data_IF_634672232720
#
_entry.id   IF_634672232720
#
_cell.length_a   1.000
_cell.length_b   1.000
_cell.length_c   1.000
_cell.angle_alpha   90.00
_cell.angle_beta   90.00
_cell.angle_gamma   90.00
#
_symmetry.space_group_name_H-M   'P 1'
#
loop_
_entity.id
_entity.type
_entity.pdbx_description
1 polymer ?
#
# COMPACT_ATOMS: atom_id res chain seq x y z
N UNK A 1 -59.64 44.28 -48.81
CA UNK A 1 -58.63 44.49 -47.35
C UNK A 1 -57.89 42.98 -47.56
N UNK A 2 -56.28 42.72 -47.42
CA UNK A 2 -55.70 41.43 -47.60
C UNK A 2 -55.12 41.38 -46.26
N UNK A 3 -55.27 40.48 -45.55
CA UNK A 3 -54.48 39.92 -44.55
C UNK A 3 -53.31 40.10 -44.44
N UNK A 4 -52.41 40.57 -43.77
CA UNK A 4 -51.08 41.08 -43.58
C UNK A 4 -50.23 39.31 -43.26
N UNK A 5 -48.73 39.07 -43.55
CA UNK A 5 -48.66 38.00 -42.70
C UNK A 5 -48.75 38.27 -41.30
N UNK A 6 -49.14 36.56 -40.65
CA UNK A 6 -48.24 36.60 -39.30
C UNK A 6 -47.34 35.96 -39.16
N UNK A 7 -46.34 36.87 -38.48
CA UNK A 7 -45.18 36.56 -37.86
C UNK A 7 -44.92 35.06 -36.91
N UNK A 8 -43.91 34.27 -37.59
CA UNK A 8 -43.74 32.66 -36.57
C UNK A 8 -43.45 33.67 -35.76
N UNK A 9 -44.19 34.04 -34.32
CA UNK A 9 -43.61 33.34 -33.03
C UNK A 9 -43.46 32.87 -32.58
N UNK A 10 -41.41 32.09 -32.72
CA UNK A 10 -41.41 31.03 -32.15
C UNK A 10 -40.66 31.57 -30.80
N UNK A 11 -41.30 30.63 -30.24
CA UNK A 11 -41.27 31.30 -28.43
C UNK A 11 -39.74 30.83 -27.63
N UNK A 12 -39.41 32.10 -27.24
CA UNK A 12 -38.02 31.96 -26.36
C UNK A 12 -37.76 31.44 -25.68
N UNK A 13 -39.28 30.75 -24.92
CA UNK A 13 -39.41 29.98 -23.92
C UNK A 13 -38.94 28.45 -24.01
N UNK A 14 -39.59 27.94 -25.69
CA UNK A 14 -38.81 26.69 -26.12
C UNK A 14 -37.41 26.57 -26.68
N UNK A 15 -36.28 27.56 -26.90
CA UNK A 15 -34.89 27.81 -27.02
C UNK A 15 -34.66 27.72 -25.56
N UNK A 16 -35.02 28.50 -24.58
CA UNK A 16 -34.49 28.02 -23.53
C UNK A 16 -34.68 27.01 -22.95
N UNK A 17 -36.08 26.21 -23.14
CA UNK A 17 -36.02 24.66 -22.29
C UNK A 17 -35.15 23.38 -22.77
N UNK A 18 -34.61 23.88 -24.29
CA UNK A 18 -33.96 23.11 -24.93
C UNK A 18 -32.47 23.60 -24.60
N UNK A 19 -31.69 24.53 -24.25
CA UNK A 19 -30.44 25.12 -23.90
C UNK A 19 -30.55 24.35 -22.28
N UNK A 20 -31.76 24.53 -21.31
CA UNK A 20 -31.56 24.18 -20.25
C UNK A 20 -31.41 22.32 -20.36
N UNK A 21 -32.06 21.83 -21.30
CA UNK A 21 -32.19 20.06 -21.02
C UNK A 21 -30.51 20.04 -21.39
N UNK A 22 -29.96 20.60 -22.59
CA UNK A 22 -28.50 20.17 -23.18
C UNK A 22 -27.82 20.46 -22.18
N UNK A 23 -27.62 21.33 -21.32
CA UNK A 23 -26.75 21.75 -20.30
C UNK A 23 -26.67 20.96 -19.08
N UNK A 24 -28.31 20.75 -19.04
CA UNK A 24 -28.66 19.51 -18.17
C UNK A 24 -28.08 17.87 -18.27
N UNK A 25 -28.00 17.77 -19.12
CA UNK A 25 -27.47 16.61 -20.41
C UNK A 25 -26.02 16.46 -20.15
N UNK A 26 -25.05 17.83 -20.71
CA UNK A 26 -24.13 18.02 -20.55
C UNK A 26 -23.39 17.82 -18.95
N UNK A 27 -23.92 18.25 -18.62
CA UNK A 27 -23.53 18.04 -16.87
C UNK A 27 -23.58 16.44 -16.06
N UNK A 28 -24.79 15.63 -16.41
CA UNK A 28 -24.95 14.45 -16.01
C UNK A 28 -23.94 13.62 -16.95
N UNK A 29 -23.68 13.85 -17.73
CA UNK A 29 -22.97 13.13 -18.66
C UNK A 29 -21.15 13.77 -18.19
N UNK A 30 -20.96 14.41 -17.76
CA UNK A 30 -19.49 15.14 -17.04
C UNK A 30 -19.14 14.38 -15.75
N UNK A 31 -20.16 14.34 -15.29
CA UNK A 31 -20.26 13.50 -13.27
C UNK A 31 -20.45 12.01 -13.63
N UNK A 32 -21.17 11.70 -14.44
CA UNK A 32 -21.05 10.22 -14.94
C UNK A 32 -19.19 9.99 -15.16
N UNK A 33 -18.86 10.30 -16.55
CA UNK A 33 -17.45 10.26 -16.60
C UNK A 33 -16.07 10.42 -15.31
N UNK A 34 -16.73 11.50 -14.72
CA UNK A 34 -15.56 11.84 -13.65
C UNK A 34 -15.75 10.77 -13.05
N UNK A 35 -16.60 10.60 -12.38
CA UNK A 35 -17.47 9.46 -11.46
C UNK A 35 -16.84 8.06 -11.72
N UNK A 36 -16.72 7.52 -12.93
CA UNK A 36 -15.96 5.96 -13.65
C UNK A 36 -14.70 6.44 -13.35
N UNK A 37 -14.11 7.47 -13.90
CA UNK A 37 -12.65 7.46 -14.14
C UNK A 37 -12.40 7.07 -12.71
N UNK A 38 -13.15 7.99 -11.13
CA UNK A 38 -12.57 8.25 -10.36
C UNK A 38 -12.14 7.02 -9.48
N UNK A 39 -13.29 5.95 -9.76
CA UNK A 39 -13.84 4.95 -9.48
C UNK A 39 -12.65 3.92 -10.04
N UNK A 40 -12.22 4.06 -11.41
CA UNK A 40 -11.06 2.81 -11.92
C UNK A 40 -10.03 3.10 -10.87
N UNK A 41 -9.46 4.66 -10.89
CA UNK A 41 -8.27 4.86 -10.14
C UNK A 41 -7.92 4.63 -8.50
N UNK A 42 -9.36 4.18 -7.85
CA UNK A 42 -9.86 3.97 -6.88
C UNK A 42 -9.35 2.62 -6.64
N UNK A 43 -10.04 1.64 -7.55
CA UNK A 43 -10.21 0.33 -7.83
C UNK A 43 -8.58 -0.12 -8.35
N UNK A 44 -8.11 0.42 -8.58
CA UNK A 44 -6.30 -0.26 -9.31
C UNK A 44 -5.64 0.49 -8.03
N UNK A 45 -5.91 1.68 -7.00
CA UNK A 45 -4.86 1.61 -5.89
C UNK A 45 -5.37 0.61 -4.82
N UNK A 46 -6.71 -0.24 -4.84
CA UNK A 46 -7.70 -1.03 -3.85
C UNK A 46 -6.55 -2.22 -4.42
N UNK A 47 -6.43 -2.85 -5.92
CA UNK A 47 -5.88 -4.21 -5.93
C UNK A 47 -4.13 -3.94 -5.56
N UNK A 48 -3.67 -2.55 -5.74
CA UNK A 48 -2.45 -2.73 -5.63
C UNK A 48 -2.03 -2.82 -3.77
N UNK A 49 -2.91 -2.10 -2.96
CA UNK A 49 -3.03 -2.17 -1.58
C UNK A 49 -3.26 -3.85 -1.18
N UNK A 50 -4.47 -4.46 -1.58
CA UNK A 50 -4.91 -5.60 -0.99
C UNK A 50 -3.49 -7.01 -1.45
N UNK A 51 -2.61 -6.70 -2.63
CA UNK A 51 -1.72 -7.49 -3.18
C UNK A 51 -0.51 -6.96 -2.17
N UNK A 52 -0.06 -5.98 -1.94
CA UNK A 52 0.69 -5.26 -1.33
C UNK A 52 0.35 -6.02 0.54
N UNK A 53 -0.98 -6.28 0.81
CA UNK A 53 -1.57 -6.61 2.00
C UNK A 53 -1.14 -7.91 2.21
N UNK A 54 -1.76 -8.77 0.98
CA UNK A 54 -1.61 -10.34 1.15
C UNK A 54 0.34 -10.90 1.17
N UNK A 55 1.43 -10.03 0.36
CA UNK A 55 2.77 -9.76 0.91
C UNK A 55 3.37 -10.27 2.30
N UNK A 56 2.33 -8.89 2.39
CA UNK A 56 2.66 -8.69 4.21
C UNK A 56 2.18 -9.67 4.87
N UNK A 57 0.93 -9.83 4.94
CA UNK A 57 0.63 -11.27 5.68
C UNK A 57 1.00 -12.72 5.80
N UNK A 58 1.55 -12.86 3.86
CA UNK A 58 2.24 -14.08 3.87
C UNK A 58 3.70 -13.95 4.81
N UNK A 59 4.00 -12.96 4.61
CA UNK A 59 5.82 -12.35 4.84
C UNK A 59 5.54 -12.91 6.64
N UNK A 60 4.19 -12.25 7.84
CA UNK A 60 4.00 -12.42 8.88
C UNK A 60 3.98 -14.19 9.12
N UNK A 61 3.42 -14.47 7.98
CA UNK A 61 2.80 -15.66 8.68
C UNK A 61 4.17 -16.54 8.56
N UNK A 62 5.25 -16.28 7.70
CA UNK A 62 6.88 -17.03 7.81
C UNK A 62 7.21 -16.73 8.87
N UNK A 63 7.25 -15.86 9.85
CA UNK A 63 8.11 -15.33 10.91
C UNK A 63 7.00 -16.15 11.87
N UNK A 64 5.85 -15.95 11.86
CA UNK A 64 5.40 -16.51 13.11
C UNK A 64 5.52 -18.24 12.79
N UNK A 65 6.16 -18.73 12.03
CA UNK A 65 6.22 -20.29 11.89
C UNK A 65 7.63 -20.00 13.21
N UNK A 66 7.60 -20.59 14.30
CA UNK A 66 8.32 -20.59 15.37
C UNK A 66 9.53 -21.48 15.09
N UNK A 67 10.52 -20.34 14.70
CA UNK A 67 11.71 -20.97 14.29
C UNK A 67 12.83 -20.76 15.29
N UNK A 68 12.74 -22.17 16.41
CA UNK A 68 13.66 -22.62 17.30
C UNK A 68 14.93 -22.08 17.17
N UNK A 69 15.49 -21.52 18.05
CA UNK A 69 17.00 -21.37 18.24
C UNK A 69 17.56 -22.73 18.80
N UNK A 70 18.80 -22.99 18.35
CA UNK A 70 19.51 -24.39 19.12
C UNK A 70 19.46 -24.27 20.35
N UNK A 71 19.57 -25.17 20.88
CA UNK A 71 19.82 -25.53 22.15
C UNK A 71 20.98 -24.59 22.57
N UNK A 72 21.00 -24.02 23.63
CA UNK A 72 22.52 -22.90 24.83
C UNK A 72 22.13 -21.22 23.49
N UNK A 73 21.30 -21.31 22.24
CA UNK A 73 20.96 -19.87 21.60
C UNK A 73 19.99 -19.14 22.15
N UNK A 74 19.75 -17.84 22.79
CA UNK A 74 19.25 -17.11 22.55
C UNK A 74 18.26 -15.96 21.62
N UNK A 75 16.82 -16.11 21.39
CA UNK A 75 16.27 -15.88 20.74
C UNK A 75 15.79 -14.50 20.99
N UNK A 76 16.30 -13.26 20.35
CA UNK A 76 15.81 -12.15 19.76
C UNK A 76 15.32 -11.57 18.59
N UNK A 77 14.08 -11.00 18.91
CA UNK A 77 13.44 -11.24 17.48
C UNK A 77 13.47 -12.18 16.20
N UNK A 78 14.26 -12.00 15.47
CA UNK A 78 14.43 -13.19 14.45
C UNK A 78 15.48 -13.50 14.26
N UNK A 79 16.42 -13.70 14.77
CA UNK A 79 17.77 -13.81 15.16
C UNK A 79 18.34 -14.87 16.29
N UNK A 80 19.49 -15.16 16.80
CA UNK A 80 19.70 -16.26 17.54
C UNK A 80 20.86 -15.90 17.95
N UNK A 81 21.21 -15.41 19.00
CA UNK A 81 22.72 -15.55 19.65
C UNK A 81 22.83 -16.58 20.66
N UNK A 82 24.07 -16.56 20.64
CA UNK A 82 25.10 -17.76 21.68
C UNK A 82 26.18 -16.70 22.52
N UNK A 83 26.41 -16.12 23.71
CA UNK A 83 26.83 -15.29 24.68
C UNK A 83 28.48 -16.83 24.73
N UNK A 84 29.45 -16.57 24.50
CA UNK A 84 30.75 -17.12 24.76
C UNK A 84 30.98 -16.75 25.98
N UNK A 85 31.41 -18.19 26.99
CA UNK A 85 31.60 -17.72 28.14
C UNK A 85 33.67 -17.64 28.13
N UNK A 86 34.51 -17.47 26.93
CA UNK A 86 35.54 -17.35 26.77
C UNK A 86 35.79 -15.97 26.12
N UNK A 87 36.90 -15.34 27.16
CA UNK A 87 37.68 -14.35 26.46
C UNK A 87 38.28 -14.68 25.56
N UNK A 88 38.83 -13.99 24.39
CA UNK A 88 39.91 -14.01 22.97
C UNK A 88 39.61 -13.10 22.27
N UNK A 89 40.60 -12.73 21.95
CA UNK A 89 40.95 -11.64 20.57
C UNK A 89 39.77 -11.24 19.84
N UNK A 90 39.40 -10.42 18.94
CA UNK A 90 38.45 -9.77 18.09
C UNK A 90 38.66 -10.80 17.47
N UNK A 91 39.86 -11.18 16.13
CA UNK A 91 40.18 -12.05 15.42
C UNK A 91 39.61 -13.75 15.67
N UNK A 92 40.20 -14.05 16.88
CA UNK A 92 39.62 -15.38 17.28
C UNK A 92 38.32 -15.41 17.53
N UNK A 93 37.71 -14.43 18.42
CA UNK A 93 35.85 -14.37 18.01
C UNK A 93 35.33 -14.71 17.04
N UNK A 94 35.56 -13.81 16.43
CA UNK A 94 34.95 -13.57 15.08
C UNK A 94 35.31 -15.32 14.10
N UNK A 95 36.90 -15.54 14.46
CA UNK A 95 36.95 -17.11 13.93
C UNK A 95 35.93 -18.33 14.74
N UNK A 96 35.48 -17.86 15.83
CA UNK A 96 35.01 -18.55 16.90
C UNK A 96 33.58 -18.89 16.38
N UNK A 97 32.47 -17.77 16.10
CA UNK A 97 31.66 -17.69 15.36
C UNK A 97 31.74 -17.82 14.18
N UNK A 98 32.18 -18.21 13.28
CA UNK A 98 31.85 -18.64 12.00
C UNK A 98 32.29 -20.00 11.85
N UNK A 99 33.47 -20.75 12.65
CA UNK A 99 33.42 -21.98 12.88
C UNK A 99 32.13 -22.59 13.16
N UNK A 100 31.46 -22.29 14.55
CA UNK A 100 29.71 -22.24 14.25
C UNK A 100 28.49 -22.17 13.61
N UNK A 101 28.72 -21.73 12.44
CA UNK A 101 27.80 -21.66 11.36
C UNK A 101 27.35 -19.70 11.59
N UNK A 102 27.70 -19.13 12.59
CA UNK A 102 27.15 -17.75 12.85
C UNK A 102 27.98 -16.57 12.22
N UNK A 103 27.60 -15.24 12.85
CA UNK A 103 28.85 -14.17 12.57
C UNK A 103 28.71 -13.43 14.01
N UNK A 104 29.98 -12.72 14.25
CA UNK A 104 30.04 -11.77 15.64
C UNK A 104 29.03 -11.16 15.28
N UNK A 105 28.64 -10.70 16.39
CA UNK A 105 27.40 -9.90 16.48
C UNK A 105 27.66 -8.61 16.74
N UNK A 106 27.26 -7.44 15.76
CA UNK A 106 27.49 -6.01 15.93
C UNK A 106 26.43 -5.44 16.73
N UNK A 107 26.21 -5.29 18.19
CA UNK A 107 24.49 -4.48 18.47
C UNK A 107 24.65 -3.16 18.14
N UNK A 108 22.80 -3.12 18.03
CA UNK A 108 22.70 -1.93 16.70
C UNK A 108 21.78 -1.15 17.93
N UNK A 109 21.36 -1.63 19.20
CA UNK A 109 20.62 -0.88 19.64
C UNK A 109 20.50 -1.53 21.62
N UNK A 110 20.08 -1.18 22.26
CA UNK A 110 20.38 -1.20 23.65
C UNK A 110 19.57 -2.17 24.10
N UNK A 111 18.54 -2.25 22.96
CA UNK A 111 17.58 -3.59 23.58
C UNK A 111 18.46 -4.90 22.96
N UNK A 112 19.28 -4.69 22.16
CA UNK A 112 20.04 -5.55 21.85
C UNK A 112 21.29 -5.96 22.86
N UNK A 113 21.58 -4.96 23.19
CA UNK A 113 22.84 -5.47 24.59
C UNK A 113 22.54 -6.18 25.80
N UNK A 114 21.23 -5.91 26.04
CA UNK A 114 20.95 -6.60 27.25
C UNK A 114 20.45 -8.40 26.73
N UNK A 115 20.50 -9.08 25.63
CA UNK A 115 20.03 -10.24 25.10
C UNK A 115 20.98 -11.53 25.67
#
# INVERSE_FOLDING_TARGET
MCPGPSSPRSRPHVAVAVSLGLLSVLLLAGLVCLGVHVSAERDQLKDKVTALTQEKDGLQLLLKQKKTCPEGWTMFRCSCYLLSTRDDSWENGRKDCGDQGADLVIIDSLEEQVV
#
